data_IF_113302938667
#
_entry.id   IF_113302938667
#
_cell.length_a   1.000
_cell.length_b   1.000
_cell.length_c   1.000
_cell.angle_alpha   90.00
_cell.angle_beta   90.00
_cell.angle_gamma   90.00
#
_symmetry.space_group_name_H-M   'P 1'
#
loop_
_entity.id
_entity.type
_entity.pdbx_description
1 polymer ?
#
# COMPACT_ATOMS: atom_id res chain seq x y z
N UNK A 1 -3.00 -2.40 23.85
CA UNK A 1 -2.15 -2.21 22.87
C UNK A 1 -1.70 -1.41 22.30
N UNK A 2 -0.78 -0.79 21.86
CA UNK A 2 -0.31 0.89 21.89
C UNK A 2 -0.25 0.50 20.14
N UNK A 3 -0.90 1.52 19.33
CA UNK A 3 -1.21 1.02 17.80
C UNK A 3 0.54 2.45 17.56
N UNK A 4 1.18 1.63 16.68
CA UNK A 4 2.36 2.32 16.22
C UNK A 4 2.05 3.20 14.99
N UNK A 5 1.73 4.44 15.14
CA UNK A 5 1.51 5.45 14.02
C UNK A 5 2.72 5.70 13.53
N UNK A 6 2.81 5.50 12.17
CA UNK A 6 3.62 5.23 11.00
C UNK A 6 3.85 6.73 11.13
N UNK A 7 4.90 7.77 10.65
CA UNK A 7 5.05 9.04 10.10
C UNK A 7 4.33 8.77 8.26
N UNK A 8 4.27 9.92 8.31
CA UNK A 8 2.91 9.84 6.64
C UNK A 8 4.22 9.40 5.20
N UNK A 9 5.62 9.97 5.40
CA UNK A 9 6.52 8.95 4.76
C UNK A 9 6.67 7.53 4.70
N UNK A 10 6.68 7.26 6.21
CA UNK A 10 7.07 5.84 6.56
C UNK A 10 5.62 5.11 6.01
N UNK A 11 4.40 5.47 5.91
CA UNK A 11 2.91 5.02 5.05
C UNK A 11 3.26 4.98 3.65
N UNK A 12 3.30 6.05 3.14
CA UNK A 12 3.51 5.93 1.62
C UNK A 12 4.59 5.12 1.21
N UNK A 13 5.74 5.17 1.59
CA UNK A 13 6.76 3.40 1.58
C UNK A 13 6.22 2.77 1.64
N UNK A 14 5.85 2.02 2.64
CA UNK A 14 5.16 0.85 3.17
C UNK A 14 4.39 0.44 2.31
N UNK A 15 3.24 1.45 2.00
CA UNK A 15 2.05 1.19 1.15
C UNK A 15 2.24 0.55 -0.29
N UNK A 16 3.77 1.71 -0.78
CA UNK A 16 4.46 1.55 -1.87
C UNK A 16 4.45 0.09 -2.14
N UNK A 17 5.21 -0.47 -1.13
CA UNK A 17 6.23 -1.65 -1.47
C UNK A 17 4.95 -2.79 -0.97
N UNK A 18 3.90 -2.67 -0.36
CA UNK A 18 2.53 -3.59 -0.29
C UNK A 18 2.16 -3.77 -1.13
N UNK A 19 1.69 -2.59 -2.46
CA UNK A 19 1.26 -2.76 -3.42
C UNK A 19 1.29 -2.97 -4.85
N UNK A 20 3.04 -3.02 -4.72
CA UNK A 20 3.74 -3.10 -6.14
C UNK A 20 4.33 -4.27 -6.17
N UNK A 21 4.95 -4.60 -4.71
CA UNK A 21 5.82 -5.96 -4.51
C UNK A 21 5.01 -6.66 -3.55
N UNK A 22 4.69 -6.66 -2.43
CA UNK A 22 3.53 -7.38 -1.95
C UNK A 22 4.63 -8.15 -0.38
N UNK A 23 5.95 -7.47 -0.51
CA UNK A 23 6.62 -7.72 0.29
C UNK A 23 7.54 -6.20 1.02
N UNK A 24 7.83 -6.63 2.77
CA UNK A 24 8.54 -6.08 3.18
C UNK A 24 9.56 -5.34 2.82
N UNK A 25 10.36 -3.75 3.12
CA UNK A 25 11.36 -3.69 2.23
C UNK A 25 12.83 -3.75 3.73
N UNK A 26 13.99 -3.61 2.90
CA UNK A 26 14.97 -3.77 4.30
C UNK A 26 14.71 -2.46 4.97
N UNK A 27 15.37 -2.61 5.87
CA UNK A 27 16.10 -1.04 6.59
C UNK A 27 16.67 0.07 5.64
N UNK A 28 17.69 -0.97 5.41
CA UNK A 28 18.79 -0.09 4.01
C UNK A 28 17.36 0.76 3.40
N UNK A 29 16.55 -0.19 2.68
CA UNK A 29 15.64 0.30 1.21
C UNK A 29 14.68 0.95 1.86
N UNK A 30 14.44 0.87 2.70
CA UNK A 30 13.04 1.64 3.73
C UNK A 30 13.50 2.59 4.30
N UNK A 31 14.93 3.31 5.15
CA UNK A 31 15.63 4.45 5.12
C UNK A 31 16.08 4.98 3.69
N UNK A 32 16.09 4.45 2.58
CA UNK A 32 16.33 5.21 1.45
C UNK A 32 15.69 5.75 1.29
N UNK A 33 14.32 5.25 1.17
CA UNK A 33 12.82 5.84 0.54
C UNK A 33 12.72 6.56 1.28
N UNK A 34 12.16 6.71 2.27
CA UNK A 34 12.10 7.81 3.47
C UNK A 34 12.99 8.80 3.08
N UNK A 35 14.55 9.11 3.37
CA UNK A 35 14.99 10.11 2.83
C UNK A 35 14.93 10.71 1.63
N UNK A 36 14.80 10.05 0.51
CA UNK A 36 13.50 10.25 -0.57
C UNK A 36 12.74 11.51 -0.62
N UNK A 37 11.67 10.82 0.36
CA UNK A 37 10.49 11.51 0.59
C UNK A 37 10.84 12.88 1.43
N UNK A 38 11.69 12.83 2.40
CA UNK A 38 12.18 13.75 3.18
C UNK A 38 12.57 15.01 2.34
N UNK A 39 13.46 15.05 1.40
CA UNK A 39 14.56 15.81 0.52
C UNK A 39 13.78 16.22 -0.78
N UNK A 40 12.41 15.61 -1.53
CA UNK A 40 12.12 15.84 -2.40
C UNK A 40 10.33 15.89 -2.17
N UNK A 41 9.89 15.82 -1.32
CA UNK A 41 8.46 15.35 -0.68
C UNK A 41 7.63 14.20 -1.28
N UNK A 42 5.85 13.97 -1.02
CA UNK A 42 5.58 13.10 -1.42
C UNK A 42 5.24 12.88 -2.78
N UNK A 43 4.84 14.28 -3.29
CA UNK A 43 4.46 14.19 -4.79
C UNK A 43 5.30 13.78 -5.52
N UNK A 44 6.39 13.97 -5.40
CA UNK A 44 8.22 13.79 -6.35
C UNK A 44 8.11 11.78 -5.54
N UNK A 45 8.07 11.54 -4.85
CA UNK A 45 7.74 9.84 -4.40
C UNK A 45 6.60 9.19 -5.36
N UNK A 46 5.54 9.74 -5.31
CA UNK A 46 4.44 9.59 -6.34
C UNK A 46 4.53 9.62 -7.52
N UNK A 47 5.52 10.22 -8.07
CA UNK A 47 5.32 10.90 -9.18
C UNK A 47 6.48 9.46 -9.56
N UNK A 48 7.41 9.07 -9.14
CA UNK A 48 8.40 7.93 -8.80
C UNK A 48 7.43 6.51 -8.98
N UNK A 49 6.79 6.28 -8.30
CA UNK A 49 6.02 5.14 -8.12
C UNK A 49 4.85 5.45 -9.58
N UNK A 50 4.49 6.46 -10.23
CA UNK A 50 4.10 6.80 -11.28
C UNK A 50 4.61 6.18 -12.94
N UNK A 51 5.83 6.19 -12.56
CA UNK A 51 7.30 6.13 -13.37
C UNK A 51 6.96 4.28 -13.15
N UNK A 52 7.29 3.76 -12.45
CA UNK A 52 7.54 2.76 -11.95
C UNK A 52 6.07 1.99 -12.60
N UNK A 53 4.78 2.14 -12.14
CA UNK A 53 3.71 1.79 -12.76
C UNK A 53 3.61 1.63 -13.93
N UNK A 54 3.82 2.40 -14.71
CA UNK A 54 3.25 2.61 -16.22
C UNK A 54 3.62 1.48 -16.96
N UNK A 55 4.54 0.73 -16.63
CA UNK A 55 5.69 -0.49 -17.05
C UNK A 55 5.02 -1.42 -16.94
N UNK A 56 4.02 -1.48 -16.02
CA UNK A 56 3.22 -2.64 -15.29
C UNK A 56 1.89 -2.72 -16.18
N UNK A 57 1.41 -4.00 -16.84
CA UNK A 57 -0.35 -3.84 -17.27
C UNK A 57 -0.54 -3.32 -15.80
N UNK A 58 -1.78 -2.72 -17.01
CA UNK A 58 -3.03 -2.26 -15.55
C UNK A 58 -3.70 -3.33 -14.90
N UNK A 59 -4.12 -4.77 -15.44
CA UNK A 59 -4.89 -6.04 -15.27
C UNK A 59 -3.71 -6.48 -14.30
N UNK A 60 -2.24 -6.45 -14.18
CA UNK A 60 -1.29 -6.73 -13.10
C UNK A 60 -1.54 -5.82 -11.86
N UNK A 61 -1.22 -4.46 -12.26
CA UNK A 61 -1.49 -3.34 -10.97
C UNK A 61 -2.86 -3.80 -9.78
N UNK A 62 -3.62 -4.28 -11.10
CA UNK A 62 -5.00 -4.31 -10.17
C UNK A 62 -4.99 -5.85 -9.43
N UNK A 63 -4.97 -6.78 -9.73
CA UNK A 63 -4.34 -7.94 -8.97
C UNK A 63 -3.52 -7.89 -8.12
N UNK A 64 -2.47 -6.99 -8.07
CA UNK A 64 -1.62 -7.05 -6.84
C UNK A 64 -2.09 -6.42 -5.88
N UNK A 65 -2.68 -4.88 -6.60
CA UNK A 65 -3.41 -4.01 -5.12
C UNK A 65 -4.38 -4.98 -4.56
N UNK A 66 -5.54 -5.78 -5.30
CA UNK A 66 -6.19 -5.95 -4.62
C UNK A 66 -5.96 -7.57 -3.43
N UNK A 67 -5.10 -8.42 -3.97
CA UNK A 67 -4.38 -9.67 -3.55
C UNK A 67 -4.00 -9.20 -2.32
N UNK A 68 -2.92 -7.88 -2.27
CA UNK A 68 -1.55 -7.25 -1.42
C UNK A 68 -2.07 -6.87 -0.31
N UNK A 69 -3.60 -5.97 -0.38
CA UNK A 69 -4.30 -5.36 0.42
C UNK A 69 -5.56 -6.07 0.35
N UNK A 70 -5.94 -7.33 0.45
CA UNK A 70 -6.64 -8.14 0.71
C UNK A 70 -8.28 -7.86 0.39
N UNK A 71 -8.51 -7.36 -0.65
CA UNK A 71 -9.41 -6.74 -1.34
C UNK A 71 -10.42 -7.70 -2.05
N UNK A 72 -10.03 -8.63 -2.42
CA UNK A 72 -10.54 -9.16 -3.47
C UNK A 72 -11.51 -10.05 -3.05
N UNK A 73 -12.30 -10.16 -1.83
CA UNK A 73 -13.20 -10.26 -1.62
C UNK A 73 -14.54 -9.28 -1.83
N UNK A 74 -13.87 -7.67 -1.82
CA UNK A 74 -14.35 -6.72 -1.79
C UNK A 74 -15.02 -6.24 -2.91
N UNK A 75 -13.48 -5.95 -4.12
CA UNK A 75 -13.78 -5.76 -5.34
C UNK A 75 -13.38 -6.49 -6.63
N UNK A 76 -14.10 -7.03 -7.75
CA UNK A 76 -13.30 -7.95 -8.74
C UNK A 76 -12.77 -6.99 -9.60
N UNK A 77 -11.70 -7.77 -9.93
CA UNK A 77 -10.69 -7.30 -10.91
C UNK A 77 -11.31 -6.07 -11.70
N UNK A 78 -12.44 -6.60 -12.67
CA UNK A 78 -12.90 -5.76 -13.46
C UNK A 78 -13.16 -4.06 -13.02
N UNK A 79 -13.89 -4.15 -11.93
CA UNK A 79 -13.99 -2.78 -11.05
C UNK A 79 -12.69 -2.61 -10.20
N UNK A 80 -11.46 -2.90 -10.16
CA UNK A 80 -10.10 -2.63 -9.68
C UNK A 80 -8.91 -1.85 -11.34
N UNK A 81 -9.80 -2.56 -12.52
CA UNK A 81 -8.95 -2.46 -13.54
C UNK A 81 -9.75 -1.21 -14.14
N UNK A 82 -10.86 -0.52 -13.60
CA UNK A 82 -11.41 0.38 -14.41
C UNK A 82 -10.98 1.12 -12.95
N UNK A 83 -11.29 1.11 -12.53
CA UNK A 83 -10.29 2.48 -11.36
C UNK A 83 -9.27 2.96 -11.35
N UNK A 84 -7.90 2.42 -12.06
CA UNK A 84 -7.16 2.44 -12.42
C UNK A 84 -6.81 2.62 -13.72
N UNK A 85 -7.53 2.61 -14.22
CA UNK A 85 -8.16 3.19 -15.84
C UNK A 85 -8.35 4.69 -15.79
N UNK A 86 -9.09 5.31 -15.00
CA UNK A 86 -9.71 6.51 -14.57
C UNK A 86 -8.77 7.11 -14.23
N UNK A 87 -8.07 6.52 -13.44
CA UNK A 87 -6.46 7.38 -12.72
C UNK A 87 -5.06 7.08 -13.41
N UNK A 88 -5.17 6.91 -14.74
CA UNK A 88 -4.26 6.34 -15.46
C UNK A 88 -2.93 7.19 -15.43
N UNK A 89 -3.21 8.56 -15.32
CA UNK A 89 -2.15 9.82 -15.44
C UNK A 89 -1.48 9.49 -13.60
N UNK A 90 -2.04 9.34 -12.81
CA UNK A 90 -1.33 9.11 -11.33
C UNK A 90 -1.95 7.63 -10.94
N UNK A 91 -0.95 6.66 -11.02
CA UNK A 91 -1.64 5.43 -10.79
C UNK A 91 -0.99 4.98 -9.45
N UNK A 92 0.10 5.52 -9.06
CA UNK A 92 0.96 5.45 -8.10
C UNK A 92 0.36 6.10 -6.73
N UNK A 93 -0.41 7.83 -7.14
CA UNK A 93 -1.10 8.00 -6.44
C UNK A 93 -2.43 7.45 -5.68
N UNK A 94 -3.38 7.10 -7.12
CA UNK A 94 -4.18 6.02 -7.43
C UNK A 94 -4.31 5.01 -6.19
N UNK A 95 -3.37 3.71 -6.40
CA UNK A 95 -3.16 2.50 -5.33
C UNK A 95 -3.09 2.87 -4.21
N UNK A 96 -2.11 4.24 -3.90
CA UNK A 96 -1.77 4.61 -2.55
C UNK A 96 -3.08 4.92 -1.84
N UNK A 97 -3.97 6.21 -2.51
CA UNK A 97 -5.17 6.22 -1.73
C UNK A 97 -5.93 5.07 -1.67
N UNK A 98 -6.01 3.46 -2.51
CA UNK A 98 -6.41 2.17 -1.98
C UNK A 98 -6.01 2.26 -0.62
N UNK A 99 -4.84 1.96 -0.68
CA UNK A 99 -4.10 1.38 0.76
C UNK A 99 -4.44 2.63 1.71
N UNK A 100 -4.80 3.59 1.94
CA UNK A 100 -5.01 4.50 2.89
C UNK A 100 -6.44 4.74 3.28
N UNK A 101 -7.26 4.28 2.55
CA UNK A 101 -8.85 3.98 2.46
C UNK A 101 -9.10 3.43 3.35
N UNK A 102 -8.16 1.78 2.95
CA UNK A 102 -8.36 0.57 3.97
C UNK A 102 -8.42 0.64 4.90
N UNK A 103 -6.86 1.43 5.29
CA UNK A 103 -6.61 2.06 6.70
C UNK A 103 -7.13 2.48 7.56
N UNK A 104 -8.16 3.37 6.85
CA UNK A 104 -8.98 4.02 7.59
C UNK A 104 -10.45 4.02 7.66
N UNK A 105 -10.69 3.13 7.12
CA UNK A 105 -12.17 2.67 6.57
C UNK A 105 -12.81 2.83 7.98
N UNK A 106 -14.27 3.56 7.88
CA UNK A 106 -15.38 3.15 9.32
C UNK A 106 -16.15 2.23 8.70
N UNK A 107 -16.62 1.49 9.83
CA UNK A 107 -17.74 0.47 9.56
C UNK A 107 -19.23 1.49 8.97
N UNK A 108 -19.78 0.81 7.93
CA UNK A 108 -20.76 1.30 7.65
C UNK A 108 -21.52 0.18 7.50
N UNK A 109 -22.89 -0.13 8.01
CA UNK A 109 -23.86 -1.45 7.98
C UNK A 109 -24.52 -1.39 6.75
N UNK A 110 -24.56 -0.03 6.34
CA UNK A 110 -25.37 -0.04 4.72
C UNK A 110 -24.62 -0.80 3.57
N UNK A 111 -23.54 -1.01 3.70
CA UNK A 111 -22.16 -0.92 2.37
C UNK A 111 -22.22 -2.91 2.64
N UNK A 112 -22.82 -3.56 1.38
CA UNK A 112 -22.94 -4.48 1.03
C UNK A 112 -21.41 -6.10 1.48
N UNK A 113 -20.52 -4.68 1.71
CA UNK A 113 -19.45 -5.52 1.97
C UNK A 113 -18.59 -5.24 2.47
N UNK A 114 -19.38 -4.52 4.07
CA UNK A 114 -18.89 -4.04 5.15
C UNK A 114 -17.88 -4.77 5.95
N UNK A 115 -18.46 -6.43 6.08
CA UNK A 115 -18.14 -7.39 6.81
C UNK A 115 -15.96 -7.52 6.08
N UNK A 116 -16.01 -7.59 5.06
CA UNK A 116 -15.14 -7.83 4.10
C UNK A 116 -14.13 -6.78 4.39
N UNK A 117 -14.65 -5.49 3.88
CA UNK A 117 -13.93 -4.28 4.23
C UNK A 117 -13.15 -4.19 5.74
N UNK A 118 -14.33 -4.43 7.09
CA UNK A 118 -13.38 -4.68 8.05
C UNK A 118 -12.07 -6.08 8.50
N UNK A 119 -12.99 -7.21 7.78
CA UNK A 119 -11.05 -7.87 7.57
C UNK A 119 -10.38 -7.60 7.19
N UNK A 120 -10.12 -6.80 5.97
CA UNK A 120 -9.12 -6.34 4.61
C UNK A 120 -8.88 -5.55 5.57
N UNK A 121 -9.40 -4.42 6.38
CA UNK A 121 -8.38 -3.37 7.08
C UNK A 121 -7.54 -4.13 8.38
N UNK A 122 -8.37 -4.86 9.23
CA UNK A 122 -7.59 -5.71 10.01
C UNK A 122 -6.28 -6.55 9.64
N UNK A 123 -6.32 -7.12 8.55
CA UNK A 123 -4.92 -7.58 8.16
C UNK A 123 -4.10 -6.73 7.70
N UNK A 124 -4.72 -5.68 7.25
CA UNK A 124 -3.64 -4.63 6.39
C UNK A 124 -2.98 -3.68 7.58
N UNK A 125 -4.02 -3.99 8.57
CA UNK A 125 -3.65 -2.81 9.89
C UNK A 125 -2.63 -3.74 10.46
N UNK A 126 -2.73 -4.70 10.84
CA UNK A 126 -1.58 -6.17 11.31
C UNK A 126 0.11 -6.17 10.09
N UNK A 127 -0.55 -6.13 9.22
CA UNK A 127 0.53 -6.21 8.43
C UNK A 127 1.42 -5.03 7.77
N UNK A 128 0.78 -3.85 8.02
CA UNK A 128 1.45 -2.53 8.23
C UNK A 128 2.75 -2.37 9.55
N UNK A 129 1.48 -2.67 10.77
CA UNK A 129 2.18 -2.60 11.74
C UNK A 129 3.65 -3.46 11.65
N UNK A 130 3.19 -4.93 11.50
CA UNK A 130 4.22 -5.61 11.08
C UNK A 130 5.96 -5.23 10.47
N UNK A 131 5.49 -4.43 9.29
CA UNK A 131 5.95 -4.07 8.18
C UNK A 131 6.83 -3.31 8.78
N UNK A 132 6.72 -2.23 9.70
CA UNK A 132 7.11 -1.36 10.21
C UNK A 132 8.26 -1.62 10.88
N UNK A 133 7.63 -2.55 11.78
CA UNK A 133 8.52 -3.04 12.79
C UNK A 133 9.82 -3.92 11.90
N UNK A 134 9.65 -4.49 11.09
CA UNK A 134 11.03 -5.26 10.41
C UNK A 134 11.64 -4.20 9.90
N UNK A 135 11.26 -2.93 8.98
CA UNK A 135 11.88 -2.56 8.08
C UNK A 135 12.39 -0.93 8.88
N UNK A 136 11.52 -0.70 10.06
CA UNK A 136 12.68 0.26 10.99
C UNK A 136 13.58 -0.89 11.89
N UNK A 137 13.73 -1.98 11.80
CA UNK A 137 14.94 -2.86 12.22
C UNK A 137 16.38 -2.62 11.86
N UNK A 138 17.52 -2.00 12.40
CA UNK A 138 18.76 -2.43 12.01
C UNK A 138 19.31 -3.81 11.39
N UNK A 139 18.39 -4.81 12.10
CA UNK A 139 19.10 -6.15 11.81
C UNK A 139 18.07 -6.32 10.38
N UNK A 140 17.50 -5.75 9.88
CA UNK A 140 17.09 -6.37 8.63
C UNK A 140 17.25 -6.02 7.47
N UNK A 141 17.73 -7.12 6.79
CA UNK A 141 19.01 -6.74 5.94
C UNK A 141 18.50 -7.08 4.30
N UNK A 142 17.45 -7.69 4.39
CA UNK A 142 16.79 -8.05 3.17
C UNK A 142 15.63 -7.87 3.53
N UNK A 143 14.44 -7.90 1.98
CA UNK A 143 12.98 -7.79 1.94
C UNK A 143 12.74 -8.83 2.94
N UNK A 144 11.39 -8.48 3.84
CA UNK A 144 10.82 -9.66 3.98
C UNK A 144 9.41 -9.50 3.46
N UNK A 145 8.33 -10.94 4.48
CA UNK A 145 7.24 -11.50 3.73
C UNK A 145 6.58 -10.03 4.50
N UNK A 146 5.37 -10.34 3.52
CA UNK A 146 3.97 -9.07 4.44
C UNK A 146 3.15 -10.23 5.24
N UNK A 147 3.75 -11.30 5.62
CA UNK A 147 2.49 -12.47 6.34
C UNK A 147 3.34 -12.19 7.65
#
# INVERSE_FOLDING_TARGET
>A
MSIILALPAQKLVLNAFTIFTGTTPSNATFTAHIAYVAANGEAAYTSFLNTVAKDIPVATLASNMLTNLGLTAVFTQAEAVAYLNANASNLGGAMSAVATATLNYVSNASFAKNAEMLSAQTAWTNTATNALAYSSATTSTSAGSMT
#
